data_IF_173508628052
#
_entry.id   IF_173508628052
#
_cell.length_a   1.000
_cell.length_b   1.000
_cell.length_c   1.000
_cell.angle_alpha   90.00
_cell.angle_beta   90.00
_cell.angle_gamma   90.00
#
_symmetry.space_group_name_H-M   'P 1'
#
loop_
_entity.id
_entity.type
_entity.pdbx_description
1 polymer ?
#
# COMPACT_ATOMS: atom_id res chain seq x y z
N UNK A 1 21.34 20.11 -36.66
CA UNK A 1 20.84 20.61 -35.13
C UNK A 1 19.91 19.14 -34.39
N UNK A 2 20.90 18.47 -33.83
CA UNK A 2 20.12 17.30 -33.82
C UNK A 2 19.34 17.55 -32.53
N UNK A 3 18.02 17.23 -32.40
CA UNK A 3 17.03 17.48 -31.38
C UNK A 3 17.45 17.39 -30.12
N UNK A 4 17.12 18.71 -29.23
CA UNK A 4 18.12 18.77 -27.39
C UNK A 4 16.71 17.78 -26.99
N UNK A 5 15.73 17.65 -27.48
CA UNK A 5 14.38 17.09 -26.82
C UNK A 5 13.89 15.55 -26.59
N UNK A 6 15.11 14.72 -27.06
CA UNK A 6 15.35 13.20 -26.71
C UNK A 6 16.12 12.89 -25.40
N UNK A 7 17.12 13.92 -25.33
CA UNK A 7 18.58 13.24 -23.68
C UNK A 7 17.67 13.24 -22.86
N UNK A 8 16.39 13.99 -22.11
CA UNK A 8 16.13 13.97 -21.06
C UNK A 8 14.82 12.49 -20.76
N UNK A 9 14.48 12.03 -21.50
CA UNK A 9 13.52 11.05 -21.39
C UNK A 9 14.55 9.91 -21.50
N UNK A 10 15.57 9.71 -22.32
CA UNK A 10 16.40 8.45 -21.78
C UNK A 10 17.05 9.09 -20.39
N UNK A 11 17.56 9.47 -20.03
CA UNK A 11 18.18 9.80 -18.68
C UNK A 11 17.15 9.99 -17.51
N UNK A 12 15.68 10.00 -17.87
CA UNK A 12 14.96 10.14 -16.77
C UNK A 12 14.30 8.08 -17.47
N UNK A 13 13.78 7.45 -18.25
CA UNK A 13 14.25 6.29 -18.33
C UNK A 13 14.85 5.49 -17.48
N UNK A 14 16.32 5.56 -17.44
CA UNK A 14 17.53 5.09 -17.18
C UNK A 14 17.49 5.23 -15.39
N UNK A 15 16.90 6.78 -14.83
CA UNK A 15 16.46 6.73 -13.57
C UNK A 15 15.44 5.51 -12.86
N UNK A 16 14.54 5.56 -13.68
CA UNK A 16 13.55 4.42 -13.02
C UNK A 16 13.94 2.70 -13.50
N UNK A 17 15.15 2.40 -14.11
CA UNK A 17 15.81 1.17 -14.58
C UNK A 17 16.61 0.84 -13.23
N UNK A 18 17.23 2.08 -12.64
CA UNK A 18 18.20 2.16 -11.86
C UNK A 18 17.37 2.24 -10.36
N UNK A 19 16.21 2.52 -10.30
CA UNK A 19 15.44 2.75 -9.07
C UNK A 19 15.84 4.25 -8.39
N UNK A 20 15.99 4.90 -9.45
CA UNK A 20 16.80 6.82 -8.86
C UNK A 20 15.38 7.96 -8.82
N UNK A 21 14.63 7.22 -9.72
CA UNK A 21 13.61 8.18 -9.72
C UNK A 21 12.30 8.72 -8.78
N UNK A 22 11.95 10.10 -8.89
CA UNK A 22 11.28 10.76 -8.23
C UNK A 22 10.28 11.29 -8.27
N UNK A 23 9.92 11.84 -9.55
CA UNK A 23 8.74 12.36 -10.55
C UNK A 23 8.14 11.02 -11.85
N UNK A 24 7.86 9.80 -10.81
CA UNK A 24 7.55 9.37 -12.43
C UNK A 24 6.22 9.86 -13.15
N UNK A 25 5.41 10.49 -12.14
CA UNK A 25 4.37 11.26 -12.78
C UNK A 25 4.41 11.93 -14.01
N UNK A 26 6.44 12.59 -14.04
CA UNK A 26 6.29 13.66 -15.21
C UNK A 26 6.84 13.14 -16.70
N UNK A 27 6.85 11.57 -16.54
CA UNK A 27 6.84 11.13 -17.62
C UNK A 27 5.87 9.84 -17.81
N UNK A 28 5.51 8.85 -16.90
CA UNK A 28 4.26 7.80 -16.97
C UNK A 28 3.07 8.47 -17.20
N UNK A 29 1.99 7.22 -17.39
CA UNK A 29 0.84 7.96 -17.71
C UNK A 29 0.21 8.60 -18.86
N UNK A 30 -1.06 9.18 -18.67
CA UNK A 30 -1.58 10.06 -19.85
C UNK A 30 -0.80 11.31 -19.98
N UNK A 31 -0.53 12.04 -20.97
CA UNK A 31 -0.14 13.52 -21.07
C UNK A 31 -0.69 14.23 -21.80
N UNK A 32 -1.05 15.55 -22.26
CA UNK A 32 -1.01 16.19 -23.04
C UNK A 32 -0.12 16.79 -24.10
N UNK A 33 0.42 16.86 -25.00
CA UNK A 33 1.18 17.26 -26.03
C UNK A 33 0.46 18.48 -27.03
N UNK A 34 1.47 19.21 -27.56
CA UNK A 34 1.49 20.82 -27.73
C UNK A 34 0.81 21.11 -28.80
N UNK A 35 0.39 19.66 -29.74
CA UNK A 35 -0.42 19.55 -30.68
C UNK A 35 -1.71 19.25 -30.58
N UNK A 36 -2.06 19.24 -29.42
CA UNK A 36 -3.49 18.85 -29.02
C UNK A 36 -3.68 17.33 -28.97
N UNK A 37 -2.90 16.11 -29.09
CA UNK A 37 -2.89 15.26 -28.79
C UNK A 37 -2.59 14.92 -27.30
N UNK A 38 -2.75 13.59 -27.24
CA UNK A 38 -2.12 12.86 -25.43
C UNK A 38 -1.26 11.76 -26.12
N UNK A 39 -0.58 11.89 -24.95
CA UNK A 39 0.77 10.22 -24.93
C UNK A 39 0.15 9.57 -24.03
N UNK A 40 0.27 8.18 -23.79
CA UNK A 40 0.53 7.39 -22.80
C UNK A 40 1.62 6.81 -22.77
N UNK A 41 2.73 6.88 -21.59
CA UNK A 41 3.68 6.20 -21.57
C UNK A 41 3.48 5.25 -20.30
N UNK A 42 3.60 4.07 -20.57
CA UNK A 42 3.24 2.78 -19.64
C UNK A 42 5.08 2.03 -19.49
N UNK A 43 5.51 2.41 -17.94
CA UNK A 43 6.60 1.49 -17.69
C UNK A 43 6.25 0.08 -17.19
N UNK A 44 6.89 -1.20 -18.29
CA UNK A 44 6.63 -2.68 -18.12
C UNK A 44 8.70 -3.07 -17.92
N UNK A 45 8.97 -2.59 -17.21
CA UNK A 45 10.11 -3.69 -17.17
C UNK A 45 9.84 -4.93 -17.58
N UNK A 46 11.20 -5.87 -18.09
CA UNK A 46 11.00 -7.30 -18.60
C UNK A 46 10.09 -7.71 -19.63
N UNK A 47 9.02 -6.53 -19.88
CA UNK A 47 8.05 -6.76 -20.92
C UNK A 47 8.49 -6.99 -22.37
N UNK A 48 8.19 -7.86 -23.07
CA UNK A 48 8.31 -7.95 -24.22
C UNK A 48 7.48 -6.93 -25.78
N UNK A 49 5.92 -7.27 -25.25
CA UNK A 49 5.14 -6.10 -25.66
C UNK A 49 4.22 -6.00 -24.74
N UNK A 50 3.42 -4.45 -24.95
CA UNK A 50 2.62 -4.16 -24.22
C UNK A 50 1.38 -3.65 -25.40
N UNK A 51 0.66 -3.79 -25.17
CA UNK A 51 -0.82 -3.42 -25.70
C UNK A 51 -1.69 -2.41 -24.91
N UNK A 52 -2.27 -1.21 -25.76
CA UNK A 52 -3.14 -0.80 -24.58
C UNK A 52 -4.90 -1.19 -24.88
N UNK A 53 -5.72 -1.29 -23.85
CA UNK A 53 -7.56 -1.49 -23.81
C UNK A 53 -7.72 -0.36 -23.40
N UNK A 54 -8.34 0.07 -24.96
CA UNK A 54 -9.63 1.12 -23.97
C UNK A 54 -10.59 0.66 -23.39
N UNK A 55 -11.17 1.62 -22.18
CA UNK A 55 -12.50 1.13 -21.46
C UNK A 55 -13.65 1.41 -22.30
N UNK A 56 -13.43 2.18 -22.84
CA UNK A 56 -14.58 3.24 -23.91
C UNK A 56 -14.08 3.19 -25.34
N UNK A 57 -15.56 3.41 -26.01
CA UNK A 57 -14.98 4.59 -27.60
C UNK A 57 -14.49 5.62 -27.40
N UNK A 58 -13.36 5.59 -27.47
CA UNK A 58 -12.36 7.14 -27.07
C UNK A 58 -12.70 7.86 -28.73
N UNK A 59 -13.76 8.22 -28.98
CA UNK A 59 -13.78 9.06 -30.05
C UNK A 59 -14.77 8.43 -31.57
N UNK A 60 -15.96 8.48 -31.34
CA UNK A 60 -16.41 8.24 -32.88
C UNK A 60 -16.24 8.24 -34.68
N UNK A 61 -15.10 9.71 -34.20
CA UNK A 61 -14.59 10.20 -35.50
C UNK A 61 -13.03 9.52 -35.82
N UNK A 62 -12.40 9.17 -34.71
CA UNK A 62 -10.81 8.60 -35.11
C UNK A 62 -10.59 7.28 -34.84
N UNK A 63 -12.09 6.18 -35.18
CA UNK A 63 -11.94 4.86 -35.21
C UNK A 63 -11.03 4.13 -34.45
N UNK A 64 -11.38 4.67 -32.81
CA UNK A 64 -10.18 3.95 -32.03
C UNK A 64 -11.76 3.02 -31.00
N UNK A 65 -11.48 2.18 -31.28
CA UNK A 65 -12.85 1.03 -30.66
C UNK A 65 -12.12 0.41 -29.49
N UNK A 66 -13.00 0.15 -28.19
CA UNK A 66 -12.92 -0.13 -27.45
C UNK A 66 -12.49 -1.42 -27.40
N UNK A 67 -11.19 -1.91 -26.21
CA UNK A 67 -11.36 -3.08 -25.92
C UNK A 67 -10.10 -3.95 -27.32
N UNK A 68 -10.53 -2.97 -28.70
CA UNK A 68 -8.90 -3.71 -29.12
C UNK A 68 -7.77 -3.22 -28.87
N UNK A 69 -6.95 -3.76 -28.99
CA UNK A 69 -5.56 -3.75 -28.58
C UNK A 69 -4.75 -2.69 -29.56
N UNK A 70 -4.31 -1.58 -28.88
CA UNK A 70 -3.22 -0.70 -29.63
C UNK A 70 -1.85 -1.32 -29.28
N UNK A 71 -1.21 -1.53 -30.12
CA UNK A 71 0.26 -1.74 -29.72
C UNK A 71 1.39 -0.50 -29.89
N UNK A 72 1.50 -0.97 -28.48
CA UNK A 72 2.38 0.15 -27.92
C UNK A 72 4.14 -0.01 -28.50
N UNK A 73 4.74 1.19 -28.97
CA UNK A 73 6.14 1.04 -29.62
C UNK A 73 7.25 1.66 -27.96
N UNK A 74 8.26 1.31 -27.98
CA UNK A 74 9.75 1.32 -26.98
C UNK A 74 10.42 2.21 -27.40
N UNK A 75 10.61 3.33 -28.48
CA UNK A 75 11.86 4.15 -29.37
C UNK A 75 12.73 4.82 -28.63
N UNK A 76 12.56 5.09 -27.16
CA UNK A 76 13.15 6.01 -26.01
C UNK A 76 13.29 4.74 -25.02
N UNK A 77 12.99 3.82 -24.80
CA UNK A 77 13.79 2.87 -23.61
C UNK A 77 13.16 1.65 -23.96
N UNK A 78 13.41 0.50 -24.04
CA UNK A 78 13.16 -1.16 -24.01
C UNK A 78 12.11 -1.05 -22.67
N UNK A 79 11.97 -0.34 -21.99
CA UNK A 79 11.11 -0.71 -21.13
C UNK A 79 9.91 0.75 -20.73
N UNK A 80 9.96 1.62 -21.27
CA UNK A 80 9.01 2.72 -21.98
C UNK A 80 8.21 2.09 -23.30
N UNK A 81 7.06 2.15 -22.84
CA UNK A 81 5.76 1.80 -23.73
C UNK A 81 4.71 3.10 -24.29
N UNK A 82 5.21 3.55 -25.39
CA UNK A 82 4.45 4.89 -25.68
C UNK A 82 3.59 4.15 -26.95
N UNK A 83 2.59 5.32 -26.85
CA UNK A 83 1.76 5.03 -28.19
C UNK A 83 0.96 6.97 -27.96
N UNK A 84 0.47 7.62 -29.07
CA UNK A 84 -0.32 8.76 -29.55
C UNK A 84 -1.54 8.58 -29.61
N UNK A 85 -2.57 9.35 -28.73
CA UNK A 85 -3.72 9.15 -28.82
C UNK A 85 -4.72 10.64 -29.23
N UNK A 86 -5.83 10.55 -30.23
CA UNK A 86 -6.47 11.70 -29.97
C UNK A 86 -6.98 11.89 -29.00
N UNK A 87 -6.98 11.83 -28.21
CA UNK A 87 -7.85 12.23 -26.88
C UNK A 87 -7.08 11.93 -25.67
N UNK A 88 -7.42 12.44 -24.23
CA UNK A 88 -6.98 12.00 -22.81
C UNK A 88 -7.73 10.72 -22.62
N UNK A 89 -7.17 9.22 -22.34
CA UNK A 89 -8.28 8.63 -21.88
C UNK A 89 -8.44 7.82 -20.82
N UNK A 90 -7.96 8.97 -20.27
CA UNK A 90 -8.25 9.43 -18.05
C UNK A 90 -7.51 7.58 -17.26
N UNK A 91 -8.17 7.07 -16.55
CA UNK A 91 -7.27 6.22 -15.86
C UNK A 91 -7.86 4.82 -16.33
N UNK A 92 -9.39 4.62 -16.71
CA UNK A 92 -10.25 3.28 -16.85
C UNK A 92 -9.31 2.53 -17.82
N UNK A 93 -8.19 2.67 -18.64
CA UNK A 93 -7.90 1.79 -19.59
C UNK A 93 -7.02 0.80 -18.75
N UNK A 94 -6.80 -0.32 -19.56
CA UNK A 94 -6.01 -1.40 -19.37
C UNK A 94 -4.61 -1.56 -20.43
N UNK A 95 -3.77 -2.53 -19.76
CA UNK A 95 -2.52 -2.66 -20.59
C UNK A 95 -2.54 -4.05 -20.15
N UNK A 96 -2.21 -4.75 -21.44
CA UNK A 96 -2.01 -6.15 -22.32
C UNK A 96 -0.42 -6.50 -22.22
N UNK A 97 0.12 -7.10 -21.22
CA UNK A 97 1.72 -7.21 -21.06
C UNK A 97 2.15 -8.49 -21.59
N UNK A 98 2.85 -8.71 -22.26
CA UNK A 98 3.14 -10.15 -22.81
C UNK A 98 5.04 -9.89 -21.90
N UNK A 99 5.26 -11.24 -21.36
CA UNK A 99 6.48 -11.54 -20.70
C UNK A 99 6.41 -13.00 -21.42
N UNK A 100 7.89 -13.22 -21.65
CA UNK A 100 8.12 -14.97 -21.60
C UNK A 100 6.86 -16.03 -22.27
N UNK A 101 6.38 -15.23 -23.30
CA UNK A 101 5.16 -15.79 -23.45
C UNK A 101 3.50 -15.75 -22.43
N UNK A 102 3.83 -15.18 -21.47
CA UNK A 102 2.62 -15.05 -20.61
C UNK A 102 2.11 -13.44 -20.87
N UNK A 103 0.84 -13.70 -21.00
CA UNK A 103 0.15 -12.71 -21.04
C UNK A 103 -0.95 -11.96 -19.61
N UNK A 104 -0.68 -10.51 -19.18
CA UNK A 104 -1.85 -10.81 -18.29
C UNK A 104 -2.10 -9.47 -18.25
N UNK A 105 -3.31 -8.77 -18.09
CA UNK A 105 -3.45 -7.21 -18.29
C UNK A 105 -3.83 -6.65 -16.72
N UNK A 106 -3.38 -5.43 -16.69
CA UNK A 106 -3.45 -4.67 -15.56
C UNK A 106 -3.73 -3.37 -15.56
N UNK A 107 -4.31 -2.76 -14.68
CA UNK A 107 -4.47 -0.97 -14.80
C UNK A 107 -3.21 -0.51 -14.64
N UNK A 108 -2.86 0.76 -15.00
CA UNK A 108 -1.84 1.49 -15.26
C UNK A 108 -1.69 2.63 -13.80
N UNK A 109 -1.01 2.14 -13.18
CA UNK A 109 -1.18 3.20 -11.80
C UNK A 109 -0.65 4.31 -11.88
N UNK A 110 0.45 4.83 -13.26
CA UNK A 110 0.27 6.19 -13.55
C UNK A 110 -0.66 7.01 -13.78
N UNK A 111 -1.51 6.17 -14.31
CA UNK A 111 -2.80 6.62 -14.50
C UNK A 111 -3.45 7.77 -14.11
N UNK A 112 -3.67 7.38 -12.43
CA UNK A 112 -4.28 7.80 -11.16
C UNK A 112 -3.46 9.16 -10.60
N UNK A 113 -4.23 9.96 -11.47
CA UNK A 113 -2.76 11.42 -11.13
C UNK A 113 -3.37 12.10 -10.05
N UNK A 114 -4.63 12.55 -9.31
CA UNK A 114 -4.58 12.96 -8.27
C UNK A 114 -3.77 12.72 -7.02
N UNK A 115 -4.07 13.58 -6.18
CA UNK A 115 -2.87 13.84 -5.04
C UNK A 115 -3.38 12.95 -3.96
N UNK A 116 -3.02 12.35 -3.23
CA UNK A 116 -3.65 11.02 -2.13
C UNK A 116 -3.27 12.19 -0.53
N UNK A 117 -2.59 12.71 -0.65
CA UNK A 117 -2.14 13.70 0.56
C UNK A 117 -2.20 15.00 -0.17
N UNK A 118 -3.76 15.40 0.25
CA UNK A 118 -3.99 16.79 0.04
C UNK A 118 -3.22 18.21 0.34
N UNK A 119 -3.98 19.59 -0.13
CA UNK A 119 -2.80 20.50 0.29
C UNK A 119 -3.03 20.80 1.68
N UNK A 120 -4.37 20.58 2.35
CA UNK A 120 -4.49 20.38 3.77
C UNK A 120 -4.11 19.51 4.79
N UNK A 121 -3.85 18.54 4.05
CA UNK A 121 -3.57 17.26 5.12
C UNK A 121 -1.84 17.66 5.29
N UNK A 122 -1.13 17.64 3.73
CA UNK A 122 0.32 18.04 3.89
C UNK A 122 0.62 19.55 5.09
N UNK A 123 -0.35 20.62 4.86
CA UNK A 123 0.14 21.56 5.60
C UNK A 123 -0.26 21.17 7.32
N UNK A 124 -1.18 20.51 7.71
CA UNK A 124 -1.29 19.84 8.62
C UNK A 124 -0.46 19.10 9.87
N UNK A 125 0.48 18.51 8.57
CA UNK A 125 1.06 17.75 9.14
C UNK A 125 2.37 18.28 8.96
N UNK A 126 2.84 19.46 7.96
CA UNK A 126 4.03 20.06 8.03
C UNK A 126 3.90 20.57 9.76
N UNK A 127 3.26 21.20 10.12
CA UNK A 127 2.65 22.06 11.59
C UNK A 127 2.98 20.81 12.77
N UNK A 128 2.76 19.39 12.46
CA UNK A 128 2.36 18.54 13.50
C UNK A 128 1.17 18.46 14.19
N UNK A 129 0.11 19.16 13.35
CA UNK A 129 -1.31 19.10 13.90
C UNK A 129 -2.34 18.24 13.55
N UNK A 130 -1.71 17.41 12.47
CA UNK A 130 -2.51 16.65 11.67
C UNK A 130 -2.84 15.16 12.39
N UNK A 131 -4.31 15.42 13.52
CA UNK A 131 -4.28 14.36 14.53
C UNK A 131 -4.61 13.15 13.82
N UNK A 132 -4.86 13.25 12.81
CA UNK A 132 -5.64 11.88 11.93
C UNK A 132 -4.85 11.78 10.95
N UNK A 133 -3.52 11.81 10.17
CA UNK A 133 -2.75 11.48 9.68
C UNK A 133 -2.32 10.20 9.67
N UNK A 134 -2.71 9.20 10.30
CA UNK A 134 -2.79 7.60 9.90
C UNK A 134 -4.27 7.29 8.87
N UNK A 135 -4.92 8.26 8.87
CA UNK A 135 -5.87 7.82 7.15
C UNK A 135 -5.33 8.81 6.07
N UNK A 136 -4.31 8.92 6.15
CA UNK A 136 -3.42 9.42 4.90
C UNK A 136 -2.18 8.77 4.56
N UNK A 137 -1.25 8.51 5.83
CA UNK A 137 -0.16 7.89 5.89
C UNK A 137 -0.21 6.36 5.87
N UNK A 138 0.23 5.97 5.40
CA UNK A 138 0.21 3.91 5.24
C UNK A 138 -0.44 3.44 3.96
N UNK A 139 -0.92 2.27 3.95
CA UNK A 139 -1.71 1.82 2.91
C UNK A 139 -3.19 1.74 3.32
N UNK A 140 -3.80 2.15 2.76
CA UNK A 140 -5.25 2.64 2.60
C UNK A 140 -5.98 1.75 1.28
N UNK A 141 -6.79 0.89 1.56
CA UNK A 141 -7.69 0.61 0.35
C UNK A 141 -8.74 1.95 -0.19
N UNK A 142 -8.87 1.55 -1.34
CA UNK A 142 -9.62 2.93 -2.03
C UNK A 142 -9.71 2.59 -3.38
N UNK A 143 -10.77 3.57 -3.87
CA UNK A 143 -11.64 3.53 -5.20
C UNK A 143 -11.28 4.64 -5.88
N UNK A 144 -10.44 4.73 -6.57
CA UNK A 144 -10.35 6.14 -7.46
C UNK A 144 -10.61 5.01 -8.81
N UNK A 145 -11.29 6.51 -9.77
CA UNK A 145 -11.75 6.38 -10.96
C UNK A 145 -12.79 4.85 -11.31
N UNK A 146 -13.52 4.69 -10.23
CA UNK A 146 -14.27 3.48 -9.85
C UNK A 146 -13.21 2.32 -10.08
N UNK A 147 -11.67 2.42 -9.71
CA UNK A 147 -11.13 1.25 -9.74
C UNK A 147 -10.55 0.84 -8.19
N UNK A 148 -10.96 -0.07 -7.92
CA UNK A 148 -9.93 -0.49 -6.39
C UNK A 148 -8.97 -0.55 -6.68
N UNK A 149 -8.06 -0.44 -4.98
CA UNK A 149 -6.58 -0.38 -5.35
C UNK A 149 -6.53 -0.27 -3.71
N UNK A 150 -5.33 0.00 -3.70
CA UNK A 150 -4.49 0.32 -2.54
C UNK A 150 -3.56 1.81 -2.87
N UNK A 151 -3.87 2.86 -2.08
CA UNK A 151 -3.31 4.29 -1.87
C UNK A 151 -2.29 3.55 -1.05
N UNK A 152 -0.68 4.11 -1.53
CA UNK A 152 0.48 3.76 -0.38
C UNK A 152 0.96 5.11 -0.17
N UNK A 153 1.23 5.70 1.38
CA UNK A 153 1.85 7.23 1.34
C UNK A 153 3.04 6.27 2.51
N UNK A 154 3.98 7.53 2.11
CA UNK A 154 4.92 7.61 3.00
C UNK A 154 5.93 8.60 3.23
N UNK A 155 6.09 9.38 4.39
CA UNK A 155 7.05 10.10 4.96
C UNK A 155 8.46 10.25 4.99
N UNK A 156 9.42 10.30 3.83
CA UNK A 156 10.45 10.18 3.78
C UNK A 156 11.36 11.34 2.78
N UNK A 157 11.52 12.63 3.56
CA UNK A 157 11.65 13.82 2.84
C UNK A 157 12.73 14.13 2.14
N UNK A 158 13.99 12.98 2.76
CA UNK A 158 15.75 13.22 2.51
C UNK A 158 15.66 11.67 1.16
N UNK A 159 14.46 11.31 1.36
CA UNK A 159 15.10 10.02 0.71
C UNK A 159 15.18 10.22 -1.33
N UNK A 160 16.14 9.82 -2.27
CA UNK A 160 16.35 10.38 -3.35
C UNK A 160 15.19 9.66 -4.12
N UNK A 161 14.50 8.12 -3.87
CA UNK A 161 13.65 7.75 -4.44
C UNK A 161 12.61 6.12 -3.81
N UNK A 162 11.57 5.98 -3.57
CA UNK A 162 11.11 5.20 -3.13
C UNK A 162 10.29 4.86 -3.81
N UNK A 163 10.04 3.28 -3.10
CA UNK A 163 9.65 2.42 -4.30
C UNK A 163 8.49 1.42 -3.45
N UNK A 164 7.16 1.41 -3.62
CA UNK A 164 6.62 0.00 -2.80
C UNK A 164 6.89 -1.60 -3.40
N UNK A 165 7.48 -2.78 -2.59
CA UNK A 165 7.73 -3.93 -2.92
C UNK A 165 7.07 -4.59 -2.25
N UNK A 166 6.79 -5.63 -2.55
CA UNK A 166 5.53 -6.56 -2.17
C UNK A 166 6.06 -8.37 -2.87
N UNK A 167 4.71 -8.97 -2.53
CA UNK A 167 4.42 -10.51 -2.69
C UNK A 167 4.32 -9.87 -4.51
N UNK A 168 3.28 -8.90 -4.51
CA UNK A 168 2.44 -8.83 -5.75
C UNK A 168 3.41 -8.60 -6.69
N UNK A 169 4.73 -7.65 -6.91
CA UNK A 169 5.86 -7.36 -7.79
C UNK A 169 7.20 -8.08 -7.43
N UNK A 170 7.08 -9.78 -6.80
CA UNK A 170 8.31 -9.95 -6.73
C UNK A 170 9.59 -9.41 -6.07
N UNK A 171 8.90 -8.89 -5.45
CA UNK A 171 9.70 -7.37 -4.15
C UNK A 171 10.67 -6.83 -5.28
N UNK A 172 10.16 -6.61 -6.17
CA UNK A 172 11.08 -5.34 -6.97
C UNK A 172 10.66 -4.19 -7.10
N UNK A 173 11.73 -3.05 -6.83
CA UNK A 173 11.59 -1.77 -6.61
C UNK A 173 11.51 -1.15 -7.89
N UNK A 174 11.57 -1.84 -9.15
CA UNK A 174 11.47 -1.12 -10.02
C UNK A 174 10.12 -0.91 -10.95
N UNK A 175 9.12 -1.81 -10.55
CA UNK A 175 7.94 -2.02 -10.78
C UNK A 175 7.16 -1.17 -10.09
N UNK A 176 7.39 -0.76 -9.09
CA UNK A 176 6.23 0.51 -8.47
C UNK A 176 7.12 1.68 -7.55
N UNK A 177 7.82 2.27 -8.62
CA UNK A 177 8.12 3.54 -8.19
C UNK A 177 7.02 4.52 -7.58
N UNK A 178 7.35 5.03 -6.49
CA UNK A 178 6.72 6.44 -5.90
C UNK A 178 6.90 8.25 -6.47
N UNK A 179 6.07 8.27 -6.83
CA UNK A 179 6.06 10.00 -6.86
C UNK A 179 6.26 11.09 -5.16
N UNK A 180 7.18 11.12 -5.45
CA UNK A 180 7.62 12.65 -4.30
C UNK A 180 6.75 13.70 -4.76
N UNK A 181 6.07 13.94 -3.47
CA UNK A 181 5.11 15.66 -3.29
C UNK A 181 5.58 16.28 -2.69
N UNK A 182 5.43 17.78 -2.80
CA UNK A 182 5.56 18.80 -1.54
C UNK A 182 5.60 18.52 0.12
N UNK A 183 6.86 18.79 0.22
CA UNK A 183 6.58 18.07 2.21
C UNK A 183 7.68 16.88 2.08
N UNK A 184 7.85 16.28 1.07
CA UNK A 184 8.43 15.03 1.09
C UNK A 184 7.74 13.75 1.10
N UNK A 185 6.62 13.79 1.37
CA UNK A 185 5.47 12.77 1.16
C UNK A 185 5.42 12.04 -0.18
N UNK A 186 5.68 10.52 -0.20
CA UNK A 186 5.96 9.50 -1.31
C UNK A 186 4.40 9.09 -1.28
N UNK A 187 4.19 8.90 -2.61
CA UNK A 187 2.42 8.18 -3.09
C UNK A 187 2.45 7.80 -4.17
N UNK A 188 1.92 6.53 -4.42
CA UNK A 188 1.00 5.37 -5.40
C UNK A 188 0.02 5.03 -5.09
N UNK A 189 -1.02 5.16 -5.79
CA UNK A 189 -2.35 4.20 -5.96
C UNK A 189 -1.87 2.82 -6.72
N UNK A 190 -1.96 1.50 -6.12
CA UNK A 190 -1.72 0.70 -7.01
C UNK A 190 -3.22 0.07 -7.21
N UNK A 191 -3.62 0.14 -8.56
CA UNK A 191 -5.30 -0.43 -8.87
C UNK A 191 -5.38 -2.11 -8.87
N UNK A 192 -6.04 -2.73 -8.56
CA UNK A 192 -6.47 -4.11 -8.28
C UNK A 192 -5.73 -4.84 -6.93
N UNK A 193 -4.64 -4.35 -6.12
CA UNK A 193 -4.56 -4.92 -5.82
C UNK A 193 -5.46 -4.96 -3.98
N UNK A 194 -4.95 -6.08 -3.17
CA UNK A 194 -6.12 -6.48 -2.14
C UNK A 194 -5.86 -6.30 -0.50
N UNK A 195 -6.65 -6.86 0.42
CA UNK A 195 -6.22 -6.70 1.37
C UNK A 195 -5.64 -8.09 1.73
N UNK A 196 -4.44 -8.14 2.29
CA UNK A 196 -3.37 -9.18 2.79
C UNK A 196 -1.86 -9.18 1.96
N UNK A 197 -1.72 -8.00 1.06
CA UNK A 197 -1.35 -8.20 0.69
C UNK A 197 0.32 -8.00 1.64
N UNK A 198 1.92 -8.57 1.46
CA UNK A 198 2.51 -8.46 2.00
C UNK A 198 3.83 -7.32 1.25
N UNK A 199 3.72 -5.97 2.24
CA UNK A 199 4.84 -4.98 1.61
C UNK A 199 5.90 -4.32 2.36
N UNK A 200 6.32 -3.49 1.40
CA UNK A 200 7.52 -2.96 2.25
C UNK A 200 7.97 -1.70 1.28
N UNK A 201 8.53 -0.72 1.89
CA UNK A 201 8.97 0.42 1.33
C UNK A 201 10.69 0.22 0.49
N UNK A 202 11.27 0.55 -0.46
CA UNK A 202 12.11 0.36 -0.99
C UNK A 202 13.09 1.43 -0.68
N UNK A 203 13.91 2.26 -0.53
CA UNK A 203 14.47 3.51 -0.02
C UNK A 203 15.52 3.46 -0.55
N UNK A 204 15.93 4.59 -0.90
CA UNK A 204 17.25 4.94 -1.92
C UNK A 204 17.64 6.47 -0.87
N UNK A 205 18.43 6.71 -0.61
CA UNK A 205 19.41 7.70 -0.08
C UNK A 205 20.04 8.62 -1.00
N UNK A 206 20.03 9.38 -0.53
CA UNK A 206 21.02 10.55 -1.60
C UNK A 206 22.20 9.94 -2.01
N UNK A 207 22.56 9.43 -1.07
CA UNK A 207 24.17 8.84 -0.88
C UNK A 207 24.08 7.53 -2.15
N UNK A 208 22.63 7.01 -2.61
CA UNK A 208 22.68 5.82 -2.89
C UNK A 208 22.49 4.71 -2.40
N UNK A 209 22.66 4.27 -1.86
CA UNK A 209 22.60 3.31 -0.16
C UNK A 209 21.16 2.89 -0.78
N UNK A 210 20.52 1.72 -0.83
CA UNK A 210 19.52 1.22 -0.64
C UNK A 210 19.45 -0.05 0.25
N UNK A 211 17.75 0.31 0.80
CA UNK A 211 17.40 -0.24 2.27
C UNK A 211 15.92 -0.67 2.31
N UNK A 212 15.50 -1.60 3.31
CA UNK A 212 14.20 -2.00 3.10
C UNK A 212 13.59 -1.64 4.12
N UNK A 213 12.02 -1.13 4.37
CA UNK A 213 11.28 -0.43 5.69
C UNK A 213 10.26 -1.17 5.40
N UNK A 214 9.85 -1.85 6.87
CA UNK A 214 8.26 -2.04 6.81
C UNK A 214 7.39 -0.77 7.04
N UNK A 215 6.37 -0.26 6.88
CA UNK A 215 5.72 0.50 7.05
C UNK A 215 5.18 1.21 8.31
N UNK A 216 6.24 2.64 8.78
CA UNK A 216 5.70 3.63 9.94
C UNK A 216 4.40 3.39 10.34
N UNK A 217 3.38 3.63 9.42
CA UNK A 217 1.84 3.99 9.70
C UNK A 217 1.07 2.39 9.59
N UNK A 218 1.98 1.28 9.15
CA UNK A 218 1.53 -0.26 8.81
C UNK A 218 0.24 -0.80 10.08
N UNK A 219 -1.04 -0.81 9.36
CA UNK A 219 -1.97 -1.42 10.71
C UNK A 219 -1.81 -2.69 11.07
N UNK A 220 -0.91 -3.23 10.30
CA UNK A 220 -0.64 -4.76 10.42
C UNK A 220 0.86 -5.46 9.46
N UNK A 221 1.29 -6.51 10.72
CA UNK A 221 2.55 -7.15 10.25
C UNK A 221 2.67 -7.95 10.47
N UNK A 222 3.40 -8.99 9.29
CA UNK A 222 4.16 -10.30 9.49
C UNK A 222 4.23 -10.57 10.93
N UNK A 223 4.01 -11.95 11.81
CA UNK A 223 4.78 -12.92 12.41
C UNK A 223 5.99 -12.62 12.58
N UNK A 224 6.55 -11.90 14.19
CA UNK A 224 8.11 -12.05 13.99
C UNK A 224 8.98 -13.42 13.70
N UNK A 225 9.80 -13.42 13.42
CA UNK A 225 11.10 -12.62 12.70
C UNK A 225 10.62 -12.05 11.64
N UNK A 226 9.61 -11.82 10.61
CA UNK A 226 9.38 -11.16 9.61
C UNK A 226 8.97 -9.98 9.89
N UNK A 227 8.92 -9.25 8.91
CA UNK A 227 9.50 -7.59 9.11
C UNK A 227 8.31 -7.12 8.02
N UNK A 228 7.63 -7.97 7.09
CA UNK A 228 7.05 -7.37 6.47
C UNK A 228 5.50 -6.14 6.81
N UNK A 229 5.18 -5.13 6.37
CA UNK A 229 4.07 -4.82 6.77
C UNK A 229 3.00 -5.21 5.55
N UNK A 230 1.48 -6.02 6.26
CA UNK A 230 0.35 -5.94 5.67
C UNK A 230 -0.55 -5.30 5.30
N UNK A 231 -1.44 -4.92 4.03
CA UNK A 231 -2.48 -4.45 3.90
C UNK A 231 -3.72 -4.69 4.48
N UNK A 232 -4.29 -3.98 5.31
CA UNK A 232 -5.02 -4.64 6.30
C UNK A 232 -6.06 -3.09 6.12
N UNK A 233 -7.44 -3.42 6.32
CA UNK A 233 -8.64 -2.41 6.89
C UNK A 233 -8.71 -2.15 7.95
N UNK A 234 -8.54 -0.72 8.36
CA UNK A 234 -8.94 -0.07 9.59
C UNK A 234 -10.52 -0.35 9.47
N UNK A 235 -11.47 -1.56 9.91
CA UNK A 235 -12.72 -1.44 10.14
C UNK A 235 -13.05 -2.74 9.99
N UNK A 236 -14.69 -2.69 9.66
CA UNK A 236 -15.09 -4.22 9.72
C UNK A 236 -15.19 -4.81 11.07
N UNK A 237 -14.74 -4.29 12.48
CA UNK A 237 -15.16 -4.79 13.64
C UNK A 237 -16.27 -4.26 14.01
N UNK A 238 -17.83 -5.30 14.03
CA UNK A 238 -19.09 -4.71 15.00
C UNK A 238 -18.74 -4.49 16.12
N UNK A 239 -18.36 -3.56 16.96
CA UNK A 239 -18.56 -2.85 18.17
C UNK A 239 -20.09 -3.23 18.95
N UNK A 240 -20.05 -3.34 20.12
CA UNK A 240 -20.99 -3.68 21.12
C UNK A 240 -20.95 -3.31 22.75
N UNK A 241 -20.42 -2.15 22.79
CA UNK A 241 -19.79 -1.37 23.61
C UNK A 241 -20.26 0.29 24.42
N UNK A 242 -21.48 0.49 23.29
CA UNK A 242 -22.01 1.69 22.93
C UNK A 242 -21.95 1.96 24.75
N UNK A 243 -22.51 1.16 25.43
CA UNK A 243 -22.96 1.45 26.66
C UNK A 243 -22.18 1.75 27.79
N UNK A 244 -20.99 0.99 27.28
CA UNK A 244 -19.85 1.41 28.31
C UNK A 244 -19.38 2.68 28.24
N UNK A 245 -19.04 3.18 26.77
CA UNK A 245 -18.54 3.78 26.03
C UNK A 245 -19.29 5.41 26.63
N UNK A 246 -20.94 5.96 26.37
CA UNK A 246 -21.40 7.01 27.07
C UNK A 246 -21.30 6.89 28.50
N UNK A 247 -21.09 5.36 29.51
CA UNK A 247 -20.56 5.76 30.86
C UNK A 247 -19.28 5.84 31.16
N UNK A 248 -18.62 5.83 30.27
CA UNK A 248 -16.49 6.35 30.82
C UNK A 248 -16.78 7.76 30.52
N UNK A 249 -17.63 8.47 29.32
CA UNK A 249 -17.17 10.12 28.66
C UNK A 249 -18.51 10.60 29.89
N UNK A 250 -19.18 10.12 30.37
CA UNK A 250 -20.45 10.77 31.18
C UNK A 250 -19.77 10.99 32.65
N UNK A 251 -18.46 10.39 33.28
CA UNK A 251 -18.00 10.26 34.31
C UNK A 251 -16.10 10.29 34.80
N UNK A 252 -15.65 11.05 35.49
CA UNK A 252 -14.44 11.10 35.99
C UNK A 252 -14.36 9.83 36.47
N UNK A 253 -12.89 9.53 35.94
CA UNK A 253 -12.24 8.31 36.24
C UNK A 253 -11.87 8.18 37.82
N UNK A 254 -11.59 9.85 38.03
CA UNK A 254 -10.31 9.90 39.32
C UNK A 254 -11.27 9.96 40.89
N UNK A 255 -12.68 9.94 40.42
CA UNK A 255 -13.60 9.76 41.43
C UNK A 255 -13.97 8.58 41.51
N UNK A 256 -13.48 7.32 40.49
CA UNK A 256 -14.22 5.87 40.70
C UNK A 256 -13.13 4.65 41.51
N UNK A 257 -13.54 3.64 41.77
CA UNK A 257 -12.70 2.65 42.13
C UNK A 257 -11.62 2.08 40.93
N UNK A 258 -10.27 2.37 41.16
CA UNK A 258 -9.33 1.77 39.90
C UNK A 258 -8.61 0.56 40.90
N UNK A 259 -8.73 -0.33 40.14
CA UNK A 259 -7.72 -1.35 40.87
C UNK A 259 -7.54 -2.00 39.43
N UNK A 260 -6.55 -2.57 39.14
CA UNK A 260 -5.27 -2.73 37.52
C UNK A 260 -5.07 -3.82 37.99
N UNK A 261 -5.17 -4.85 37.18
CA UNK A 261 -4.76 -6.42 36.84
C UNK A 261 -3.66 -5.58 35.63
N UNK A 262 -2.37 -5.65 35.92
CA UNK A 262 -1.49 -5.79 34.77
C UNK A 262 -0.76 -7.04 34.47
N UNK A 263 -0.71 -6.71 32.94
CA UNK A 263 -0.40 -8.50 32.10
C UNK A 263 0.73 -8.35 31.36
N UNK A 264 1.77 -8.83 30.62
CA UNK A 264 2.20 -9.33 29.49
C UNK A 264 1.44 -10.61 28.73
N UNK A 265 0.93 -10.26 27.59
CA UNK A 265 -0.18 -11.14 27.37
C UNK A 265 0.60 -11.99 26.50
N UNK A 266 2.31 -12.29 26.09
CA UNK A 266 2.59 -13.25 25.86
C UNK A 266 3.61 -14.53 26.35
N UNK A 267 2.95 -14.01 28.10
CA UNK A 267 3.61 -14.75 29.12
C UNK A 267 2.12 -15.08 30.32
N UNK A 268 1.20 -14.23 30.23
CA UNK A 268 0.01 -14.70 30.92
C UNK A 268 -0.52 -16.58 31.02
N UNK A 269 -0.64 -16.92 29.44
CA UNK A 269 -0.74 -18.32 29.38
C UNK A 269 -0.35 -18.89 28.34
N UNK A 270 -0.20 -19.65 27.94
CA UNK A 270 0.42 -20.62 26.87
C UNK A 270 -0.51 -21.47 26.46
N UNK A 271 -0.50 -22.06 24.83
CA UNK A 271 -1.68 -22.95 24.48
C UNK A 271 -1.08 -24.20 23.88
N UNK A 272 -1.20 -25.53 23.59
CA UNK A 272 -0.61 -26.21 22.88
C UNK A 272 -0.76 -25.82 21.16
N UNK A 273 0.71 -26.13 20.53
CA UNK A 273 1.15 -26.16 19.71
C UNK A 273 0.30 -27.10 18.50
N UNK A 274 -0.11 -28.44 18.84
CA UNK A 274 -0.90 -29.48 19.05
C UNK A 274 -2.34 -28.91 17.95
N UNK A 275 -2.97 -28.03 18.91
CA UNK A 275 -4.52 -27.36 19.47
C UNK A 275 -4.21 -25.72 18.17
N UNK A 276 -4.59 -26.05 17.41
CA UNK A 276 -4.12 -24.54 16.91
C UNK A 276 -5.49 -23.87 16.71
N UNK A 277 -5.43 -22.62 17.28
CA UNK A 277 -6.50 -21.61 16.95
C UNK A 277 -7.43 -22.04 16.36
N UNK A 278 -9.14 -22.15 15.81
CA UNK A 278 -9.75 -22.25 14.32
C UNK A 278 -10.76 -21.18 14.58
N UNK A 279 -10.38 -20.27 13.26
CA UNK A 279 -11.21 -19.21 12.73
C UNK A 279 -12.78 -19.48 12.94
N UNK A 280 -13.54 -18.82 12.84
CA UNK A 280 -14.65 -18.78 12.83
C UNK A 280 -15.16 -19.65 11.70
N UNK A 281 -14.68 -19.51 10.36
CA UNK A 281 -14.44 -20.37 8.84
C UNK A 281 -14.00 -22.11 9.11
N UNK A 282 -13.29 -22.00 10.62
CA UNK A 282 -13.28 -23.70 10.97
C UNK A 282 -11.62 -23.69 10.70
N UNK A 283 -10.85 -22.52 10.03
CA UNK A 283 -9.93 -22.52 9.30
C UNK A 283 -8.62 -22.38 10.55
N UNK A 284 -7.79 -23.91 10.93
CA UNK A 284 -6.93 -23.43 11.65
C UNK A 284 -5.54 -22.21 11.41
N UNK A 285 -5.92 -21.45 12.36
CA UNK A 285 -4.69 -20.24 12.32
C UNK A 285 -3.23 -20.83 12.80
N UNK A 286 -1.96 -20.67 11.87
CA UNK A 286 -1.15 -21.10 11.96
C UNK A 286 -0.23 -21.04 13.35
N UNK A 287 0.05 -21.91 14.47
CA UNK A 287 0.75 -21.61 15.88
C UNK A 287 1.96 -20.82 15.51
N UNK A 288 2.00 -19.59 16.53
CA UNK A 288 3.02 -18.72 16.64
C UNK A 288 3.71 -19.34 17.99
N UNK A 289 5.02 -19.80 17.51
CA UNK A 289 4.97 -20.25 19.01
C UNK A 289 5.99 -19.41 19.86
N UNK A 290 5.82 -19.79 21.42
CA UNK A 290 5.63 -18.65 22.59
C UNK A 290 7.46 -18.89 22.62
N UNK A 291 8.07 -19.61 22.48
CA UNK A 291 9.53 -19.37 22.37
C UNK A 291 10.33 -20.55 21.73
N UNK A 292 11.33 -20.45 21.49
CA UNK A 292 12.45 -21.48 20.38
C UNK A 292 12.62 -22.52 21.28
N UNK A 293 12.68 -22.48 22.63
CA UNK A 293 13.23 -23.35 23.23
C UNK A 293 11.96 -24.48 24.00
N UNK A 294 10.66 -23.92 23.53
CA UNK A 294 9.46 -24.52 23.91
C UNK A 294 8.39 -24.48 23.00
N UNK A 295 9.08 -25.63 22.00
CA UNK A 295 8.20 -26.03 20.71
C UNK A 295 7.00 -26.06 21.14
N UNK A 296 6.55 -27.02 21.46
CA UNK A 296 4.80 -27.41 21.64
C UNK A 296 3.93 -26.38 22.61
N UNK A 297 4.72 -25.64 22.93
CA UNK A 297 3.59 -24.20 23.48
C UNK A 297 3.75 -22.85 22.33
N UNK A 298 2.19 -22.48 22.04
CA UNK A 298 1.80 -21.57 21.18
C UNK A 298 1.51 -20.49 21.92
N UNK A 299 1.78 -18.86 21.74
CA UNK A 299 0.80 -17.96 22.13
C UNK A 299 -0.77 -17.78 21.73
N UNK A 300 -1.27 -17.54 22.46
CA UNK A 300 -2.88 -17.61 22.99
C UNK A 300 -3.31 -16.34 21.79
N UNK A 301 -4.33 -16.49 20.91
CA UNK A 301 -4.91 -15.30 20.05
C UNK A 301 -5.75 -14.34 21.39
N UNK A 302 -6.23 -13.25 20.12
CA UNK A 302 -6.95 -12.17 21.51
C UNK A 302 -8.19 -12.93 21.68
N UNK A 303 -9.06 -13.45 20.48
CA UNK A 303 -10.12 -14.10 21.26
C UNK A 303 -9.77 -14.95 22.25
N UNK A 304 -8.89 -16.18 22.19
CA UNK A 304 -8.31 -17.35 23.44
C UNK A 304 -8.34 -16.42 24.65
N UNK A 305 -7.51 -15.06 24.24
CA UNK A 305 -7.38 -14.19 25.76
C UNK A 305 -8.86 -13.44 26.33
N UNK A 306 -9.71 -13.43 25.49
CA UNK A 306 -10.64 -12.39 25.68
C UNK A 306 -11.49 -13.58 26.63
N UNK A 307 -12.07 -14.71 26.46
CA UNK A 307 -12.78 -15.98 27.03
C UNK A 307 -11.80 -16.69 28.36
N UNK A 308 -10.24 -16.04 28.10
CA UNK A 308 -9.61 -16.57 29.54
C UNK A 308 -10.07 -15.42 30.49
N UNK A 309 -9.11 -14.14 29.84
CA UNK A 309 -8.62 -13.57 31.16
C UNK A 309 -9.78 -12.22 31.27
N UNK A 310 -10.71 -11.96 30.18
CA UNK A 310 -11.70 -11.40 31.03
C UNK A 310 -12.46 -11.94 32.15
N UNK A 311 -12.81 -13.20 31.93
CA UNK A 311 -13.65 -13.68 33.15
C UNK A 311 -13.12 -13.68 34.46
N UNK A 312 -11.61 -14.40 34.47
CA UNK A 312 -10.56 -14.43 35.84
C UNK A 312 -10.14 -12.93 36.16
N UNK A 313 -10.29 -11.85 35.40
CA UNK A 313 -9.87 -10.67 35.83
C UNK A 313 -11.43 -9.91 36.79
N UNK A 314 -12.62 -10.31 36.10
CA UNK A 314 -13.61 -10.04 36.72
C UNK A 314 -14.12 -10.76 37.76
N UNK A 315 -14.06 -12.00 37.75
CA UNK A 315 -14.43 -12.94 39.17
C UNK A 315 -13.31 -12.04 40.23
N UNK A 316 -11.90 -11.44 39.71
CA UNK A 316 -11.23 -11.24 41.05
C UNK A 316 -11.70 -9.53 41.66
N UNK A 317 -12.92 -9.06 41.04
CA UNK A 317 -12.75 -8.07 41.06
C UNK A 317 -12.32 -6.52 40.74
N UNK A 318 -11.04 -6.86 39.82
CA UNK A 318 -10.49 -5.69 39.31
C UNK A 318 -11.51 -4.74 38.37
N UNK A 319 -10.57 -3.70 38.26
CA UNK A 319 -11.89 -2.34 37.37
C UNK A 319 -10.87 -1.87 35.99
N UNK A 320 -9.79 -3.13 35.91
CA UNK A 320 -8.82 -2.55 35.08
C UNK A 320 -8.05 -3.75 34.36
N UNK A 321 -7.34 -3.58 33.20
CA UNK A 321 -6.87 -4.60 33.03
C UNK A 321 -5.71 -3.33 32.11
N UNK A 322 -4.28 -3.33 32.48
CA UNK A 322 -3.06 -2.69 32.20
C UNK A 322 -2.32 -3.75 31.30
N UNK A 323 -2.16 -3.33 29.86
CA UNK A 323 -1.47 -4.18 28.53
C UNK A 323 -0.11 -3.62 28.53
N UNK A 324 1.17 -4.73 28.90
CA UNK A 324 1.92 -4.35 27.96
C UNK A 324 2.58 -4.22 26.77
N UNK A 325 3.03 -3.81 26.43
CA UNK A 325 3.22 -3.50 24.66
C UNK A 325 3.98 -4.41 24.11
#
# INVERSE_FOLDING_TARGET
>A
MAPISLDWMVDDSRRLEECRHDHPFALLGPQALDNGNWVVRVWMPEADRVELLLAGDLGGAHGLVAGEPIPLANPHHRWIFETELPINPGSSYRVRVSRGGIEHEAHDPWAFRDEWMGEMDRHLFAEGNHHHIWQRMGAHLSTRGGIEGVCFCLWAPNARSVAVIGNFNGWDGRHHPMQSRLGGCWELFIPGLKPGEIYKYEIRTQAGHCYQKADPYGFRHEVRPANGSIVEPLGGYAWTDGAWMQQRDGANPLDQPISVYEMHLGSWMHGSADQPYLEADGRARAPVPAADLKPGARLLTYPELADRVIPYVKARGFTHIELMP
#
